data_IF_125334114325
#
_entry.id   IF_125334114325
#
_cell.length_a   1.000
_cell.length_b   1.000
_cell.length_c   1.000
_cell.angle_alpha   90.00
_cell.angle_beta   90.00
_cell.angle_gamma   90.00
#
_symmetry.space_group_name_H-M   'P 1'
#
loop_
_entity.id
_entity.type
_entity.pdbx_description
1 polymer ?
#
# COMPACT_ATOMS: atom_id res chain seq x y z
N UNK A 1 20.29 13.60 1.61
CA UNK A 1 19.55 13.68 2.63
C UNK A 1 17.87 13.41 2.63
N UNK A 2 17.16 13.36 1.92
CA UNK A 2 15.95 12.37 1.65
C UNK A 2 15.12 11.44 2.23
N UNK A 3 16.07 10.52 2.77
CA UNK A 3 15.21 8.99 3.11
C UNK A 3 14.06 9.14 4.14
N UNK A 4 14.34 10.07 5.08
CA UNK A 4 13.80 9.96 6.49
C UNK A 4 12.20 10.01 6.19
N UNK A 5 11.84 10.80 5.29
CA UNK A 5 10.23 10.56 5.14
C UNK A 5 9.38 9.50 4.42
N UNK A 6 9.71 8.77 3.92
CA UNK A 6 9.89 7.97 3.13
C UNK A 6 9.44 6.23 4.10
N UNK A 7 10.63 6.27 5.44
CA UNK A 7 10.80 5.17 5.79
C UNK A 7 9.46 4.73 7.07
N UNK A 8 8.35 5.83 7.19
CA UNK A 8 7.37 6.04 7.97
C UNK A 8 6.05 5.28 7.44
N UNK A 9 6.34 5.90 5.90
CA UNK A 9 4.73 5.21 4.86
C UNK A 9 5.28 4.00 4.23
N UNK A 10 6.30 3.49 4.08
CA UNK A 10 6.72 2.30 3.75
C UNK A 10 7.26 1.10 4.59
N UNK A 11 6.47 -0.13 4.96
CA UNK A 11 7.22 -1.40 5.51
C UNK A 11 7.23 -2.29 4.97
N UNK A 12 8.88 -2.71 5.25
CA UNK A 12 9.10 -4.07 4.39
C UNK A 12 8.82 -5.25 5.29
N UNK A 13 8.29 -6.13 4.69
CA UNK A 13 8.37 -7.67 5.25
C UNK A 13 8.87 -8.91 4.54
N UNK A 14 10.02 -9.47 5.40
CA UNK A 14 10.30 -11.03 4.49
C UNK A 14 9.85 -11.93 4.67
N UNK A 15 9.33 -12.87 3.70
CA UNK A 15 9.10 -14.01 3.82
C UNK A 15 9.65 -15.05 2.73
N UNK A 16 9.48 -16.47 3.28
CA UNK A 16 10.18 -17.67 2.32
C UNK A 16 8.90 -18.34 1.71
N UNK A 17 9.08 -18.01 0.27
CA UNK A 17 8.17 -18.78 -0.77
C UNK A 17 9.37 -19.95 -1.47
N UNK A 18 8.82 -21.17 -1.12
CA UNK A 18 9.45 -22.46 -1.22
C UNK A 18 11.02 -22.52 -0.95
N UNK A 19 12.05 -21.59 -1.60
CA UNK A 19 13.55 -21.37 -1.30
C UNK A 19 14.04 -20.18 -1.70
N UNK A 20 13.05 -18.88 -1.86
CA UNK A 20 13.35 -18.09 -2.15
C UNK A 20 12.79 -16.77 -0.84
N UNK A 21 13.70 -16.18 -0.72
CA UNK A 21 13.53 -14.39 -0.07
C UNK A 21 12.63 -14.11 -0.80
N UNK A 22 11.40 -13.60 -0.31
CA UNK A 22 10.46 -12.11 -1.20
C UNK A 22 10.19 -11.05 0.15
N UNK A 23 9.66 -10.06 -0.54
CA UNK A 23 9.02 -9.23 0.43
C UNK A 23 7.66 -9.20 0.24
N UNK A 24 7.29 -8.88 1.07
CA UNK A 24 5.88 -8.29 1.23
C UNK A 24 5.63 -6.47 1.67
N UNK A 25 5.35 -5.24 0.75
CA UNK A 25 5.71 -3.87 0.69
C UNK A 25 3.89 -2.98 1.79
N UNK A 26 3.97 -2.68 3.01
CA UNK A 26 3.29 -1.99 3.10
C UNK A 26 2.99 -0.39 3.44
N UNK A 27 2.33 -0.04 2.14
CA UNK A 27 2.69 1.41 2.11
C UNK A 27 1.26 2.11 3.23
N UNK A 28 1.21 3.23 3.94
CA UNK A 28 0.51 4.10 4.49
C UNK A 28 0.49 4.98 3.84
N UNK A 29 -0.33 5.24 2.96
CA UNK A 29 -0.50 6.99 2.42
C UNK A 29 -1.12 7.96 2.81
N UNK A 30 -1.67 7.68 3.99
CA UNK A 30 -2.68 8.95 5.08
C UNK A 30 -2.27 10.20 4.95
N UNK A 31 -0.76 10.21 5.04
CA UNK A 31 -0.44 11.28 5.26
C UNK A 31 0.27 12.39 3.95
N UNK A 32 -0.50 11.91 2.68
CA UNK A 32 -0.05 12.43 1.26
C UNK A 32 -1.51 13.06 1.19
N UNK A 33 -1.57 14.24 0.44
CA UNK A 33 -2.59 14.90 0.32
C UNK A 33 -3.52 14.63 -1.05
N UNK A 34 -1.83 14.30 -1.87
CA UNK A 34 -2.88 14.08 -3.48
C UNK A 34 -2.11 13.18 -3.82
N UNK A 35 -2.05 13.19 -5.41
CA UNK A 35 -1.46 11.97 -6.51
C UNK A 35 0.36 12.67 -6.80
N UNK A 36 0.32 13.89 -6.62
CA UNK A 36 1.52 14.48 -6.86
C UNK A 36 2.68 14.36 -5.78
N UNK A 37 1.92 14.59 -4.48
CA UNK A 37 2.79 14.24 -3.24
C UNK A 37 3.19 12.69 -3.15
N UNK A 38 2.83 11.51 -3.89
CA UNK A 38 2.81 10.62 -3.95
C UNK A 38 3.57 10.28 -4.98
N UNK A 39 3.56 11.00 -5.98
CA UNK A 39 4.57 10.95 -7.70
C UNK A 39 6.30 11.07 -6.66
N UNK A 40 5.65 12.30 -6.39
CA UNK A 40 6.78 13.15 -6.31
C UNK A 40 7.98 12.16 -4.95
N UNK A 41 7.42 11.32 -4.11
CA UNK A 41 8.15 10.23 -3.36
C UNK A 41 8.49 8.67 -4.48
N UNK A 42 8.06 8.55 -5.37
CA UNK A 42 8.30 7.67 -6.09
C UNK A 42 7.46 6.38 -5.37
N UNK A 43 6.16 6.89 -5.13
CA UNK A 43 5.26 5.61 -5.31
C UNK A 43 4.97 4.71 -6.14
N UNK A 44 5.16 5.09 -7.40
CA UNK A 44 5.41 4.01 -8.63
C UNK A 44 6.35 2.72 -8.83
N UNK A 45 7.25 3.25 -7.68
CA UNK A 45 8.06 2.24 -7.87
C UNK A 45 7.59 0.76 -7.49
N UNK A 46 6.89 0.92 -6.57
CA UNK A 46 6.13 -0.05 -5.78
C UNK A 46 4.85 -0.75 -6.03
N UNK A 47 4.34 -0.06 -7.65
CA UNK A 47 2.87 -0.85 -7.64
C UNK A 47 4.03 -1.27 -9.09
N UNK A 48 4.82 -1.24 -9.87
CA UNK A 48 5.31 -2.28 -10.45
C UNK A 48 6.25 -3.18 -10.42
N UNK A 49 6.68 -3.41 -9.19
CA UNK A 49 7.76 -4.62 -9.13
C UNK A 49 6.97 -5.73 -8.47
N UNK A 50 7.42 -7.09 -8.45
CA UNK A 50 7.43 -8.22 -8.34
C UNK A 50 7.14 -8.19 -6.86
N UNK A 51 6.16 -7.73 -6.41
CA UNK A 51 6.14 -7.95 -4.69
C UNK A 51 4.93 -7.83 -4.41
N UNK A 52 4.43 -8.30 -3.54
CA UNK A 52 2.64 -8.30 -2.73
C UNK A 52 3.18 -6.59 -2.06
N UNK A 53 2.06 -5.84 -2.24
CA UNK A 53 1.83 -4.50 -2.41
C UNK A 53 0.47 -4.57 -1.56
N UNK A 54 0.41 -4.09 -0.24
CA UNK A 54 -0.48 -3.65 0.51
C UNK A 54 -0.77 -2.05 1.04
N UNK A 55 -1.64 -1.31 0.34
CA UNK A 55 -1.60 -0.32 0.20
C UNK A 55 -3.05 0.03 1.19
N UNK A 56 -2.80 1.28 2.00
CA UNK A 56 -3.78 2.03 3.18
C UNK A 56 -3.97 3.57 2.63
N UNK A 57 -5.22 4.01 2.67
CA UNK A 57 -5.67 4.86 1.60
C UNK A 57 -5.35 4.90 0.71
N UNK A 58 -5.30 4.04 -0.43
CA UNK A 58 -4.79 3.88 -2.16
C UNK A 58 -5.76 4.80 -2.86
N UNK A 59 -6.63 5.42 -2.71
CA UNK A 59 -7.57 6.43 -2.93
C UNK A 59 -6.82 7.76 -3.27
N UNK A 60 -5.99 8.14 -2.69
CA UNK A 60 -4.47 9.13 -2.97
C UNK A 60 -4.24 8.75 -4.14
N UNK A 61 -4.06 7.66 -5.18
CA UNK A 61 -3.18 7.31 -6.24
C UNK A 61 -3.82 6.27 -6.77
N UNK A 62 -5.38 5.99 -6.52
CA UNK A 62 -6.05 5.10 -7.74
C UNK A 62 -6.19 5.71 -9.32
N UNK A 63 -6.17 6.90 -9.46
CA UNK A 63 -5.43 6.91 -11.10
C UNK A 63 -4.31 6.05 -11.64
N UNK A 64 -3.27 5.55 -10.98
CA UNK A 64 -2.07 5.21 -10.96
C UNK A 64 -1.93 3.52 -10.79
N UNK A 65 -3.15 3.35 -10.28
CA UNK A 65 -3.55 1.72 -9.60
C UNK A 65 -3.29 1.10 -10.74
N UNK A 66 -2.96 -0.22 -10.81
CA UNK A 66 -2.83 -1.46 -11.69
C UNK A 66 -4.70 -1.72 -12.02
N UNK A 67 -4.25 -2.22 -12.98
CA UNK A 67 -6.01 -3.36 -13.81
C UNK A 67 -5.99 -4.32 -12.59
N UNK A 68 -5.25 -4.64 -11.76
CA UNK A 68 -4.53 -6.36 -11.05
C UNK A 68 -4.46 -6.05 -10.11
N UNK A 69 -5.70 -4.81 -9.21
CA UNK A 69 -5.78 -4.92 -7.57
C UNK A 69 -6.94 -5.12 -7.03
N UNK A 70 -6.60 -6.11 -5.70
CA UNK A 70 -7.61 -6.25 -4.71
C UNK A 70 -8.27 -5.43 -4.45
N UNK A 71 -8.92 -4.61 -4.55
CA UNK A 71 -9.61 -3.63 -3.29
C UNK A 71 -10.90 -4.31 -2.65
N UNK A 72 -10.11 -3.54 -1.30
CA UNK A 72 -10.89 -3.68 0.16
C UNK A 72 -11.57 -2.82 1.07
N UNK A 73 -12.79 -2.99 1.33
CA UNK A 73 -13.41 -1.75 1.60
C UNK A 73 -13.62 -2.07 3.07
N UNK A 74 -13.12 -2.02 4.50
CA UNK A 74 -13.43 -2.38 5.52
C UNK A 74 -14.33 -0.88 6.64
N UNK A 75 -15.80 -1.39 6.91
CA UNK A 75 -16.29 -0.79 7.95
C UNK A 75 -16.51 -1.30 8.98
N UNK A 76 -16.39 -0.36 10.11
CA UNK A 76 -16.75 -0.51 10.99
C UNK A 76 -18.39 -0.12 11.80
N UNK A 77 -18.33 -1.51 12.42
CA UNK A 77 -19.96 -1.47 12.82
C UNK A 77 -20.24 -1.81 14.42
N UNK A 78 -20.99 -1.70 15.13
CA UNK A 78 -21.13 -1.60 16.37
C UNK A 78 -20.68 -3.04 16.95
N UNK A 79 -20.89 -3.21 18.69
CA UNK A 79 -20.30 -4.15 19.46
C UNK A 79 -18.72 -4.67 18.79
N UNK A 80 -18.10 -3.83 18.33
CA UNK A 80 -16.49 -4.32 17.88
C UNK A 80 -16.57 -4.74 16.98
N UNK A 81 -17.75 -5.04 15.99
CA UNK A 81 -17.66 -6.19 14.39
C UNK A 81 -16.99 -4.98 13.41
N UNK A 82 -16.01 -5.82 12.59
CA UNK A 82 -16.22 -5.05 11.34
C UNK A 82 -16.15 -5.97 10.05
N UNK A 83 -16.57 -4.73 9.10
CA UNK A 83 -17.08 -5.48 7.81
C UNK A 83 -16.33 -5.47 6.37
N UNK A 84 -15.29 -6.43 6.40
CA UNK A 84 -14.81 -7.00 5.28
C UNK A 84 -15.65 -6.90 3.67
N UNK A 85 -15.48 -5.95 2.54
CA UNK A 85 -16.04 -6.00 1.10
C UNK A 85 -14.81 -5.84 0.13
N UNK A 86 -14.82 -7.47 -0.30
CA UNK A 86 -14.01 -7.32 -1.34
C UNK A 86 -14.56 -6.61 -2.64
N UNK A 87 -14.30 -5.47 -3.18
CA UNK A 87 -15.01 -4.56 -4.63
C UNK A 87 -14.62 -5.40 -5.62
#
# INVERSE_FOLDING_TARGET
MRKAQLFSLVNEYEYEERVKKKLIRHLDLYRLKNLEEALDIGVEDFLYDDTYCLIEWANIIEPILPDDVLSLKIEILENFERKIVIL
#
